data_IF_494063163651
#
_entry.id   IF_494063163651
#
_cell.length_a   1.000
_cell.length_b   1.000
_cell.length_c   1.000
_cell.angle_alpha   90.00
_cell.angle_beta   90.00
_cell.angle_gamma   90.00
#
_symmetry.space_group_name_H-M   'P 1'
#
loop_
_entity.id
_entity.type
_entity.pdbx_description
1 polymer ?
#
# COMPACT_ATOMS: atom_id res chain seq x y z
N UNK A 1 -18.49 2.47 -19.08
CA UNK A 1 -16.93 2.10 -19.13
C UNK A 1 -16.74 0.83 -19.54
N UNK A 2 -16.22 0.91 -21.03
CA UNK A 2 -15.84 -0.66 -20.85
C UNK A 2 -14.48 -0.98 -20.33
N UNK A 3 -14.44 -1.00 -18.53
CA UNK A 3 -13.03 -1.91 -18.41
C UNK A 3 -12.65 -3.08 -19.44
N UNK A 4 -11.69 -2.33 -19.94
CA UNK A 4 -10.51 -3.52 -20.55
C UNK A 4 -10.12 -4.45 -19.78
N UNK A 5 -10.40 -5.35 -19.50
CA UNK A 5 -9.68 -6.28 -18.56
C UNK A 5 -8.41 -5.86 -17.97
N UNK A 6 -8.21 -5.69 -16.76
CA UNK A 6 -6.82 -5.07 -15.83
C UNK A 6 -5.80 -5.84 -16.19
N UNK A 7 -4.59 -5.16 -16.34
CA UNK A 7 -3.53 -5.67 -17.01
C UNK A 7 -2.99 -6.53 -15.44
N UNK A 8 -3.87 -6.68 -14.64
CA UNK A 8 -3.44 -7.60 -13.10
C UNK A 8 -4.08 -9.04 -13.31
N UNK A 9 -3.58 -9.69 -14.31
CA UNK A 9 -4.17 -11.10 -14.72
C UNK A 9 -3.92 -12.57 -13.58
N UNK A 10 -3.13 -12.10 -13.02
CA UNK A 10 -2.46 -12.90 -11.76
C UNK A 10 -2.93 -12.33 -10.74
N UNK A 11 -2.66 -13.36 -9.35
CA UNK A 11 -2.50 -12.51 -7.99
C UNK A 11 -1.35 -11.68 -7.79
N UNK A 12 -1.19 -10.33 -7.94
CA UNK A 12 0.29 -10.12 -7.36
C UNK A 12 0.92 -10.99 -6.51
N UNK A 13 2.45 -10.93 -6.65
CA UNK A 13 3.43 -11.17 -5.58
C UNK A 13 4.43 -10.46 -5.75
N UNK A 14 4.79 -10.63 -4.15
CA UNK A 14 5.79 -9.57 -4.09
C UNK A 14 6.10 -9.39 -2.63
N UNK A 15 6.90 -8.19 -2.14
CA UNK A 15 7.02 -7.89 -0.62
C UNK A 15 6.71 -6.71 -0.50
N UNK A 16 6.19 -6.70 1.13
CA UNK A 16 6.12 -5.39 1.66
C UNK A 16 6.77 -5.07 2.82
N UNK A 17 7.34 -3.47 3.17
CA UNK A 17 8.12 -3.63 4.49
C UNK A 17 7.02 -3.63 5.70
N UNK A 18 6.10 -3.71 5.61
CA UNK A 18 5.32 -3.54 7.00
C UNK A 18 5.80 -4.23 8.12
N UNK A 19 5.50 -5.43 7.77
CA UNK A 19 6.05 -6.81 8.97
C UNK A 19 7.39 -6.84 9.80
N UNK A 20 8.25 -6.41 8.54
CA UNK A 20 9.66 -6.44 9.10
C UNK A 20 9.93 -5.57 9.83
N UNK A 21 10.11 -4.15 9.17
CA UNK A 21 10.73 -2.76 9.33
C UNK A 21 9.15 -1.70 9.96
N UNK A 22 7.51 -2.34 9.85
CA UNK A 22 7.19 -1.06 9.95
C UNK A 22 7.31 0.31 9.95
N UNK A 23 7.16 1.11 10.14
CA UNK A 23 7.49 2.69 9.58
C UNK A 23 9.21 2.78 9.30
N UNK A 24 9.72 2.54 9.63
CA UNK A 24 10.92 2.44 9.70
C UNK A 24 12.05 2.23 8.01
N UNK A 25 11.41 1.77 8.00
CA UNK A 25 12.31 0.98 6.24
C UNK A 25 13.05 2.18 5.68
N UNK A 26 14.42 1.45 5.18
CA UNK A 26 15.33 2.66 4.48
C UNK A 26 15.61 2.69 3.17
N UNK A 27 15.71 3.32 2.71
CA UNK A 27 15.85 2.86 0.58
C UNK A 27 17.50 1.30 0.88
N UNK A 28 18.27 1.37 1.98
CA UNK A 28 19.42 0.50 1.64
C UNK A 28 18.26 -1.08 1.86
N UNK A 29 17.39 -0.81 2.71
CA UNK A 29 16.60 -2.04 2.92
C UNK A 29 15.72 -2.60 1.83
N UNK A 30 15.13 -1.47 1.35
CA UNK A 30 14.19 -1.89 0.27
C UNK A 30 15.25 -1.99 -0.95
N UNK A 31 16.45 -2.22 -1.38
CA UNK A 31 17.20 -2.43 -2.40
C UNK A 31 17.85 -3.73 -2.09
N UNK A 32 18.19 -4.33 -0.81
CA UNK A 32 18.55 -5.28 -0.27
C UNK A 32 17.54 -6.63 -0.71
N UNK A 33 16.17 -6.48 -0.21
CA UNK A 33 15.55 -6.70 -0.43
C UNK A 33 14.84 -7.12 -2.20
N UNK A 34 14.75 -6.02 -2.22
CA UNK A 34 14.80 -6.25 -4.12
C UNK A 34 15.53 -7.06 -5.14
N UNK A 35 17.06 -7.19 -4.74
CA UNK A 35 18.30 -8.09 -4.75
C UNK A 35 18.21 -9.17 -4.41
N UNK A 36 17.42 -9.67 -3.21
CA UNK A 36 17.00 -11.10 -3.10
C UNK A 36 15.95 -11.18 -3.53
N UNK A 37 14.94 -10.75 -3.99
CA UNK A 37 14.10 -10.88 -4.59
C UNK A 37 14.28 -11.24 -6.30
N UNK A 38 14.67 -10.21 -6.82
CA UNK A 38 15.74 -10.41 -8.28
C UNK A 38 16.03 -11.84 -8.26
N UNK A 39 17.79 -12.33 -7.05
CA UNK A 39 18.23 -13.32 -7.45
C UNK A 39 17.50 -14.68 -7.19
N UNK A 40 16.38 -14.75 -6.23
CA UNK A 40 16.16 -15.66 -6.12
C UNK A 40 14.49 -16.37 -6.23
N UNK A 41 13.61 -15.64 -6.23
CA UNK A 41 12.18 -15.36 -6.42
C UNK A 41 11.57 -15.23 -7.76
N UNK A 42 12.14 -14.02 -8.40
CA UNK A 42 11.92 -13.46 -9.61
C UNK A 42 11.20 -14.44 -10.63
N UNK A 43 12.04 -15.78 -10.82
CA UNK A 43 11.75 -16.81 -11.69
C UNK A 43 10.59 -17.39 -11.64
N UNK A 44 10.03 -17.47 -10.47
CA UNK A 44 8.37 -18.05 -9.25
C UNK A 44 7.28 -16.86 -9.59
N UNK A 45 7.63 -15.69 -10.30
CA UNK A 45 6.80 -14.66 -10.28
C UNK A 45 6.92 -13.64 -8.88
N UNK A 46 7.25 -13.37 -8.43
CA UNK A 46 7.41 -12.58 -7.43
C UNK A 46 8.16 -11.33 -8.30
N UNK A 47 7.82 -10.15 -7.99
CA UNK A 47 7.76 -9.22 -8.80
C UNK A 47 7.79 -7.88 -8.08
N UNK A 48 6.59 -7.34 -7.67
CA UNK A 48 6.11 -6.27 -6.01
C UNK A 48 7.17 -5.80 -5.31
N UNK A 49 7.74 -5.12 -4.93
CA UNK A 49 8.60 -3.98 -4.05
C UNK A 49 7.98 -3.05 -3.77
N UNK A 50 7.27 -2.96 -2.59
CA UNK A 50 6.33 -2.42 -2.09
C UNK A 50 6.95 -1.40 -0.54
N UNK A 51 7.05 -0.17 -0.59
CA UNK A 51 7.61 0.05 0.63
C UNK A 51 6.16 0.98 0.94
N UNK A 52 6.34 0.67 2.63
CA UNK A 52 4.93 0.90 3.07
C UNK A 52 5.05 2.15 3.89
N UNK A 53 3.96 2.53 4.98
CA UNK A 53 3.95 3.88 5.16
C UNK A 53 4.85 3.11 6.88
N UNK A 54 6.04 4.65 7.19
CA UNK A 54 5.47 6.05 6.67
C UNK A 54 6.76 6.91 6.13
N UNK A 55 6.89 6.47 4.72
CA UNK A 55 8.15 7.10 3.85
C UNK A 55 8.41 8.16 4.10
N UNK A 56 6.99 8.75 4.39
CA UNK A 56 7.07 10.19 4.38
C UNK A 56 7.48 11.38 5.67
N UNK A 57 7.92 10.54 7.01
CA UNK A 57 8.07 11.00 7.92
C UNK A 57 9.84 10.84 8.30
N UNK A 58 10.71 12.15 8.67
CA UNK A 58 11.57 12.22 8.45
C UNK A 58 12.35 10.77 9.95
N UNK A 59 11.44 10.81 11.09
CA UNK A 59 11.09 10.49 12.44
C UNK A 59 10.91 9.19 12.24
N UNK A 60 10.08 8.67 11.48
CA UNK A 60 9.91 7.20 11.53
C UNK A 60 10.75 6.34 12.05
N UNK A 61 9.82 5.66 12.80
CA UNK A 61 10.64 4.55 13.54
C UNK A 61 9.48 2.91 14.06
N UNK A 62 10.21 1.54 14.20
CA UNK A 62 8.90 1.01 14.35
C UNK A 62 7.59 0.77 14.01
N UNK A 63 6.94 0.26 14.34
CA UNK A 63 5.64 -1.02 13.94
C UNK A 63 4.57 0.69 15.10
N UNK A 64 4.99 1.93 15.50
CA UNK A 64 4.26 3.03 15.85
C UNK A 64 4.22 4.04 15.16
N UNK A 65 2.83 4.67 15.50
CA UNK A 65 2.51 6.40 13.93
C UNK A 65 3.25 7.71 15.60
N UNK A 66 4.04 8.30 14.78
CA UNK A 66 4.18 9.38 16.00
C UNK A 66 3.28 10.29 15.90
N UNK A 67 2.13 10.72 16.83
CA UNK A 67 1.18 11.74 16.05
C UNK A 67 1.54 12.90 15.93
N UNK A 68 1.21 13.54 15.21
CA UNK A 68 1.68 15.18 14.50
C UNK A 68 2.84 14.90 13.98
N UNK A 69 3.46 14.02 13.72
CA UNK A 69 4.73 14.25 13.33
C UNK A 69 4.93 14.89 11.93
N UNK A 70 6.13 15.85 11.37
CA UNK A 70 6.07 16.39 10.82
C UNK A 70 6.70 15.34 9.27
N UNK A 71 5.40 15.26 8.15
CA UNK A 71 5.79 14.75 7.17
C UNK A 71 6.15 15.65 6.13
N UNK A 72 7.17 15.23 5.37
CA UNK A 72 7.94 15.58 4.00
C UNK A 72 7.03 16.48 2.74
N UNK A 73 6.44 17.23 2.74
CA UNK A 73 5.56 17.65 1.54
C UNK A 73 5.95 18.44 0.80
N UNK A 74 5.64 18.37 -0.24
CA UNK A 74 5.68 19.52 -1.36
C UNK A 74 5.09 20.69 -1.29
N UNK A 75 4.86 21.70 -2.19
CA UNK A 75 4.15 23.00 -2.13
C UNK A 75 2.63 23.16 -2.41
N UNK A 76 2.69 21.79 -2.88
CA UNK A 76 0.69 21.21 -3.52
C UNK A 76 0.46 20.11 -2.19
N UNK A 77 0.84 20.32 -1.52
CA UNK A 77 -0.07 19.25 -0.02
C UNK A 77 0.10 17.60 -0.96
N UNK A 78 1.25 17.66 -1.92
CA UNK A 78 1.80 15.79 -1.76
C UNK A 78 2.63 15.39 -1.04
N UNK A 79 2.72 14.55 -0.24
CA UNK A 79 3.93 13.88 -0.08
C UNK A 79 4.87 13.49 -0.65
N UNK A 80 6.29 13.31 0.05
CA UNK A 80 7.51 13.31 -0.65
C UNK A 80 8.66 12.63 0.02
N UNK A 81 9.13 11.74 -0.52
CA UNK A 81 10.14 10.65 0.42
C UNK A 81 10.70 11.74 1.02
N UNK A 82 11.07 11.01 2.43
CA UNK A 82 11.89 12.13 4.01
C UNK A 82 13.55 11.05 3.20
N UNK A 83 14.33 12.18 2.82
CA UNK A 83 15.65 12.15 2.16
C UNK A 83 16.36 11.62 3.21
N UNK A 84 16.43 11.70 4.57
CA UNK A 84 17.42 10.77 5.68
C UNK A 84 17.14 10.00 5.50
N UNK A 85 16.33 9.20 4.84
CA UNK A 85 15.60 7.83 5.08
C UNK A 85 15.95 6.96 3.77
N UNK A 86 15.39 8.01 2.30
CA UNK A 86 15.06 7.75 0.92
C UNK A 86 16.21 9.15 0.09
N UNK A 87 17.76 8.66 0.56
CA UNK A 87 18.74 10.04 0.37
C UNK A 87 18.81 9.63 -1.27
N UNK A 88 17.99 9.28 -2.41
CA UNK A 88 18.67 8.71 -3.07
C UNK A 88 17.39 9.89 -4.43
N UNK A 89 16.32 9.87 -3.19
CA UNK A 89 14.91 10.82 -3.33
C UNK A 89 15.88 12.82 -2.96
N UNK A 90 16.57 12.93 -2.80
CA UNK A 90 17.42 14.14 -2.43
C UNK A 90 16.99 14.72 -3.86
N UNK A 91 17.33 16.29 -3.61
CA UNK A 91 17.61 17.44 -4.70
C UNK A 91 15.34 17.37 -5.67
N UNK A 92 14.31 16.87 -4.74
CA UNK A 92 13.42 16.75 -5.53
C UNK A 92 12.88 15.60 -6.81
N UNK A 93 13.83 14.55 -6.56
CA UNK A 93 13.58 13.45 -7.44
C UNK A 93 12.62 12.35 -7.41
N UNK A 94 11.67 12.85 -5.67
CA UNK A 94 11.07 11.42 -4.97
C UNK A 94 11.78 10.16 -5.18
N UNK A 95 10.34 9.21 -5.69
CA UNK A 95 11.47 8.10 -5.58
C UNK A 95 12.13 7.41 -6.77
N UNK A 96 11.76 8.38 -7.95
CA UNK A 96 12.10 7.84 -9.49
C UNK A 96 13.66 7.39 -9.25
N UNK A 97 14.65 7.42 -8.60
CA UNK A 97 15.81 6.83 -8.40
C UNK A 97 15.81 5.19 -7.88
N UNK A 98 14.78 5.21 -7.10
CA UNK A 98 15.02 3.85 -6.09
C UNK A 98 13.48 2.78 -7.10
N UNK A 99 13.05 3.57 -7.81
CA UNK A 99 12.09 2.91 -8.75
C UNK A 99 13.09 2.38 -10.02
N UNK A 100 13.58 3.38 -10.46
CA UNK A 100 14.24 3.33 -11.75
C UNK A 100 15.40 1.99 -11.27
N UNK A 101 15.99 1.88 -10.36
CA UNK A 101 16.49 0.55 -9.36
C UNK A 101 15.62 -0.38 -9.37
N UNK A 102 14.71 -0.36 -8.85
CA UNK A 102 14.03 -1.84 -8.38
C UNK A 102 13.59 -1.78 -10.01
N UNK A 103 13.48 -1.77 -11.37
CA UNK A 103 12.94 -1.60 -12.86
C UNK A 103 14.03 -2.51 -13.26
N UNK A 104 15.45 -2.15 -13.24
CA UNK A 104 17.02 -2.30 -13.56
C UNK A 104 17.04 -4.06 -13.44
N UNK A 105 16.49 -4.35 -12.30
CA UNK A 105 16.40 -5.72 -11.44
C UNK A 105 15.35 -6.64 -12.49
N UNK A 106 14.46 -5.90 -13.25
CA UNK A 106 13.52 -6.82 -13.96
C UNK A 106 12.26 -6.61 -13.13
N UNK A 107 12.10 -5.91 -12.02
CA UNK A 107 10.83 -5.71 -10.74
C UNK A 107 10.28 -4.74 -10.68
N UNK A 108 9.17 -4.44 -10.38
CA UNK A 108 7.91 -3.81 -10.24
C UNK A 108 7.99 -2.72 -8.94
N UNK A 109 7.83 -1.74 -9.09
CA UNK A 109 8.08 -0.18 -7.46
C UNK A 109 6.86 -0.38 -7.25
N UNK A 110 6.38 -0.49 -5.74
CA UNK A 110 5.21 -0.03 -5.10
C UNK A 110 5.21 1.36 -3.65
N UNK A 111 4.60 1.39 -3.99
CA UNK A 111 4.26 2.30 -1.94
C UNK A 111 2.81 2.53 -1.59
N UNK A 112 3.32 2.71 -0.33
CA UNK A 112 1.73 2.39 0.38
C UNK A 112 1.55 4.17 0.58
N UNK A 113 0.19 4.59 0.32
CA UNK A 113 -0.36 5.67 0.77
C UNK A 113 -1.26 5.53 1.73
N UNK A 114 -1.64 6.20 2.43
CA UNK A 114 -3.08 6.93 3.22
C UNK A 114 -4.10 7.50 2.22
N UNK A 115 -5.03 7.18 2.48
CA UNK A 115 -6.33 7.88 1.67
C UNK A 115 -6.34 9.31 2.24
N UNK A 116 -6.84 9.98 1.84
CA UNK A 116 -7.27 11.78 1.75
C UNK A 116 -6.14 12.79 1.60
N UNK A 117 -5.69 13.88 2.42
CA UNK A 117 -4.74 14.89 2.02
C UNK A 117 -4.77 14.92 3.78
N UNK A 118 -2.78 15.45 3.61
CA UNK A 118 -2.56 15.33 5.11
C UNK A 118 -3.33 16.63 5.91
N UNK A 119 -2.95 16.19 7.09
CA UNK A 119 -3.36 17.60 8.02
C UNK A 119 -2.71 18.74 8.36
N UNK A 120 -1.54 18.34 7.86
CA UNK A 120 -0.53 19.55 7.90
C UNK A 120 -0.37 20.36 6.90
N UNK A 121 -0.78 19.86 5.63
CA UNK A 121 -1.39 20.51 4.39
C UNK A 121 -2.49 21.11 4.81
N UNK A 122 -3.29 21.27 4.96
CA UNK A 122 -4.82 21.38 5.29
C UNK A 122 -4.26 23.07 6.28
N UNK A 123 -3.56 22.21 7.52
CA UNK A 123 -3.20 23.32 8.24
C UNK A 123 -2.46 24.35 7.71
N UNK A 124 -1.50 24.32 6.90
CA UNK A 124 -0.73 25.21 6.36
C UNK A 124 -1.49 25.87 5.27
N UNK A 125 -2.66 25.50 4.61
CA UNK A 125 -3.56 25.77 3.61
C UNK A 125 -2.59 26.05 2.55
N UNK A 126 -1.92 24.73 1.71
CA UNK A 126 -0.85 24.94 0.91
C UNK A 126 -2.31 24.54 -0.22
N UNK A 127 -1.24 24.45 -1.57
CA UNK A 127 -2.47 24.89 -2.78
C UNK A 127 -2.52 23.73 -3.33
N UNK A 128 -3.61 23.52 -4.19
CA UNK A 128 -3.78 22.19 -5.10
C UNK A 128 -3.24 22.19 -6.28
N UNK A 129 -2.69 21.83 -7.32
CA UNK A 129 -2.06 21.71 -8.37
C UNK A 129 -3.05 21.87 -9.19
N UNK A 130 -2.36 22.99 -10.46
CA UNK A 130 -3.57 23.43 -11.18
C UNK A 130 -4.77 24.18 -10.94
N UNK A 131 -4.72 24.17 -9.74
CA UNK A 131 -6.25 25.22 -9.45
C UNK A 131 -5.84 26.52 -8.77
N UNK A 132 -6.59 27.21 -8.36
CA UNK A 132 -6.98 28.31 -7.69
C UNK A 132 -7.41 27.72 -6.00
N UNK A 133 -7.65 26.83 -6.12
CA UNK A 133 -7.80 25.86 -4.40
C UNK A 133 -6.97 25.43 -3.41
N UNK A 134 -7.03 25.61 -2.30
CA UNK A 134 -6.71 24.82 -1.22
C UNK A 134 -6.62 23.86 -0.52
N UNK A 135 -5.83 23.25 0.40
CA UNK A 135 -5.81 21.70 0.78
C UNK A 135 -7.25 22.36 1.98
N UNK A 136 -7.70 23.51 2.67
CA UNK A 136 -8.73 23.75 3.48
C UNK A 136 -10.34 23.67 2.72
N UNK A 137 -9.85 24.04 1.66
CA UNK A 137 -11.44 23.96 0.57
C UNK A 137 -11.84 22.73 0.47
N UNK A 138 -10.73 21.67 0.08
CA UNK A 138 -11.23 20.23 -0.28
C UNK A 138 -11.11 19.60 0.97
N UNK A 139 -10.65 19.28 2.34
CA UNK A 139 -10.96 18.56 2.85
C UNK A 139 -12.00 18.27 3.85
N UNK A 140 -12.50 16.92 4.00
CA UNK A 140 -13.39 16.58 5.10
C UNK A 140 -12.97 16.54 5.90
N UNK A 141 -12.74 17.01 7.11
CA UNK A 141 -12.16 17.56 8.44
C UNK A 141 -12.69 16.46 9.54
N UNK A 142 -13.90 16.07 9.40
CA UNK A 142 -14.67 14.98 10.11
C UNK A 142 -14.31 13.51 9.93
N UNK A 143 -13.78 13.51 8.92
CA UNK A 143 -12.97 11.86 8.16
C UNK A 143 -11.49 12.11 8.77
N UNK A 144 -11.37 11.39 9.73
CA UNK A 144 -10.14 11.36 10.38
C UNK A 144 -10.06 9.70 10.30
N UNK A 145 -8.70 8.99 10.13
CA UNK A 145 -8.37 7.59 10.52
C UNK A 145 -8.25 7.37 11.75
N UNK A 146 -8.78 6.75 12.52
CA UNK A 146 -8.58 6.31 13.61
C UNK A 146 -7.34 5.96 14.64
N UNK A 147 -6.85 5.51 13.52
CA UNK A 147 -5.47 4.50 14.39
C UNK A 147 -3.68 5.56 13.61
N UNK A 148 -4.16 6.54 12.29
CA UNK A 148 -3.33 7.30 12.41
C UNK A 148 -4.08 8.07 11.80
N UNK A 149 -3.82 9.71 12.25
CA UNK A 149 -4.36 10.88 12.61
C UNK A 149 -3.42 11.63 11.28
N UNK A 150 -2.62 12.00 10.74
CA UNK A 150 -2.32 12.06 9.83
C UNK A 150 -2.51 12.83 8.64
N UNK A 151 -4.10 12.17 8.31
CA UNK A 151 -5.22 12.79 6.92
C UNK A 151 -5.91 13.29 7.64
N UNK A 152 -6.36 13.77 6.71
CA UNK A 152 -8.49 14.19 6.90
C UNK A 152 -8.94 13.52 5.22
N UNK A 153 -10.00 13.11 5.24
CA UNK A 153 -10.67 12.93 4.08
C UNK A 153 -10.44 14.34 3.08
N UNK A 154 -10.57 13.49 2.16
CA UNK A 154 -11.12 15.01 0.61
C UNK A 154 -12.20 14.57 0.04
N UNK A 155 -13.07 15.80 0.26
CA UNK A 155 -14.07 15.91 -0.19
C UNK A 155 -15.11 15.61 -1.26
N UNK A 156 -15.49 14.82 -1.78
CA UNK A 156 -15.28 14.52 -3.27
C UNK A 156 -16.24 15.75 -4.12
N UNK A 157 -17.42 16.47 -3.52
CA UNK A 157 -18.27 17.45 -4.15
C UNK A 157 -17.53 19.10 -4.05
N UNK A 158 -15.96 18.64 -3.75
CA UNK A 158 -15.61 20.29 -3.37
C UNK A 158 -14.77 20.54 -4.76
N UNK A 159 -14.75 21.78 -5.48
CA UNK A 159 -13.81 22.06 -6.60
C UNK A 159 -12.49 21.55 -6.20
N UNK A 160 -11.80 20.99 -6.87
CA UNK A 160 -10.67 21.29 -6.45
C UNK A 160 -10.19 19.69 -6.10
N UNK A 161 -10.96 18.67 -5.84
CA UNK A 161 -10.64 17.54 -4.99
C UNK A 161 -10.10 16.41 -5.60
N UNK A 162 -10.49 15.98 -6.81
CA UNK A 162 -10.46 15.62 -8.25
C UNK A 162 -9.17 16.15 -8.67
N UNK A 163 -8.55 17.33 -8.76
CA UNK A 163 -7.31 17.60 -9.33
C UNK A 163 -6.41 17.64 -8.10
N UNK A 164 -6.21 17.41 -6.83
CA UNK A 164 -5.48 16.94 -6.02
C UNK A 164 -5.45 15.69 -6.07
N UNK A 165 -6.25 14.86 -6.34
CA UNK A 165 -5.78 13.02 -6.73
C UNK A 165 -5.39 12.85 -8.01
N UNK A 166 -5.48 13.51 -8.93
CA UNK A 166 -5.07 13.48 -10.01
C UNK A 166 -3.75 14.33 -10.51
N UNK A 167 -2.80 15.19 -9.27
CA UNK A 167 -2.12 15.20 -9.12
C UNK A 167 -1.01 14.46 -8.33
N UNK A 168 -1.29 14.14 -7.60
CA UNK A 168 -0.78 13.12 -6.40
C UNK A 168 -0.18 11.32 -7.43
N UNK A 169 -1.30 11.03 -8.63
CA UNK A 169 -1.04 9.99 -9.06
C UNK A 169 -0.52 10.43 -10.50
N UNK A 170 -0.10 11.37 -10.74
CA UNK A 170 0.27 11.59 -12.00
C UNK A 170 1.94 11.85 -11.48
N UNK A 171 2.12 12.78 -10.24
CA UNK A 171 3.21 12.05 -9.25
C UNK A 171 3.89 11.22 -9.52
N UNK A 172 3.34 10.08 -9.15
CA UNK A 172 3.57 8.61 -8.63
C UNK A 172 3.77 8.07 -9.62
N UNK A 173 3.51 8.45 -10.92
CA UNK A 173 3.43 8.20 -12.42
C UNK A 173 4.54 8.50 -12.73
N UNK A 174 5.23 9.79 -12.70
CA UNK A 174 6.53 10.21 -13.10
C UNK A 174 7.97 9.57 -12.12
N UNK A 175 7.51 9.07 -10.65
CA UNK A 175 8.59 8.04 -10.32
C UNK A 175 8.42 6.95 -10.76
N UNK A 176 7.49 6.42 -11.55
CA UNK A 176 7.51 5.00 -12.31
C UNK A 176 7.31 4.29 -11.31
N UNK A 177 6.03 4.64 -10.11
CA UNK A 177 5.80 3.74 -9.47
C UNK A 177 4.52 2.43 -10.26
N UNK A 178 4.30 1.72 -9.65
CA UNK A 178 3.62 -0.02 -10.71
C UNK A 178 2.97 -0.21 -9.65
N UNK A 179 2.77 0.12 -8.42
CA UNK A 179 1.72 -0.61 -6.93
C UNK A 179 1.42 0.40 -6.58
N UNK A 180 0.06 0.47 -6.17
CA UNK A 180 -0.59 1.50 -5.16
C UNK A 180 -0.98 1.14 -3.45
N UNK A 181 -0.51 0.67 -2.42
CA UNK A 181 -1.36 0.37 -1.14
C UNK A 181 -2.20 1.60 -1.13
N UNK A 182 -3.06 1.54 -0.59
CA UNK A 182 -3.96 2.54 -0.06
C UNK A 182 -4.92 2.23 1.15
N UNK A 183 -4.19 2.61 2.64
CA UNK A 183 -4.77 2.55 3.52
C UNK A 183 -5.91 3.34 4.07
N UNK A 184 -6.78 2.98 4.92
CA UNK A 184 -7.93 4.13 5.62
C UNK A 184 -9.03 4.10 4.56
N UNK A 185 -9.74 2.79 3.40
CA UNK A 185 -10.00 3.18 2.62
C UNK A 185 -11.32 1.72 2.53
N UNK A 186 -10.99 0.43 3.08
CA UNK A 186 -11.30 -0.95 2.35
C UNK A 186 -12.77 -1.52 3.50
N UNK A 187 -12.56 -0.56 4.39
CA UNK A 187 -12.80 -1.58 5.85
C UNK A 187 -14.58 -0.37 6.33
N UNK A 188 -14.47 0.72 5.89
CA UNK A 188 -15.70 1.61 6.62
C UNK A 188 -16.20 2.41 5.09
N UNK A 189 -16.62 1.79 3.85
CA UNK A 189 -17.31 2.52 2.94
C UNK A 189 -17.98 3.43 2.79
N UNK A 190 -19.03 2.81 4.17
CA UNK A 190 -20.49 3.53 3.40
C UNK A 190 -19.92 4.92 3.67
N UNK A 191 -19.17 5.19 4.37
CA UNK A 191 -18.81 6.96 4.50
C UNK A 191 -17.52 7.34 3.42
N UNK A 192 -16.98 6.51 2.66
CA UNK A 192 -15.64 7.10 2.23
C UNK A 192 -15.74 6.58 0.67
N UNK A 193 -17.22 6.21 0.21
CA UNK A 193 -17.25 5.19 -1.29
C UNK A 193 -17.18 6.64 -2.59
N UNK A 194 -17.69 7.73 -2.34
CA UNK A 194 -17.03 8.65 -3.24
C UNK A 194 -15.90 9.25 -3.22
N UNK A 195 -15.10 9.28 -2.53
CA UNK A 195 -13.81 9.62 -2.39
C UNK A 195 -13.23 8.51 -2.62
N UNK A 196 -13.52 7.37 -2.50
CA UNK A 196 -12.58 5.70 -3.06
C UNK A 196 -12.96 6.07 -4.54
N UNK A 197 -14.27 5.84 -5.01
CA UNK A 197 -14.27 6.07 -6.17
C UNK A 197 -13.62 7.61 -6.93
N UNK A 198 -13.73 8.45 -7.09
CA UNK A 198 -12.31 9.24 -7.40
C UNK A 198 -11.55 9.24 -6.90
N UNK A 199 -10.63 8.69 -6.32
CA UNK A 199 -9.34 8.19 -5.87
C UNK A 199 -9.30 7.25 -7.28
N UNK A 200 -9.93 6.42 -7.14
CA UNK A 200 -9.55 5.09 -8.32
C UNK A 200 -10.00 6.06 -9.27
N UNK A 201 -10.57 6.73 -10.24
CA UNK A 201 -10.49 7.21 -11.78
C UNK A 201 -8.99 8.18 -11.23
N UNK A 202 -8.40 8.55 -10.53
CA UNK A 202 -7.69 9.40 -11.17
C UNK A 202 -6.80 8.76 -11.16
N UNK A 203 -6.07 7.55 -10.56
CA UNK A 203 -5.50 6.54 -10.83
C UNK A 203 -5.38 6.04 -12.10
N UNK A 204 -6.48 5.71 -12.52
CA UNK A 204 -7.04 5.72 -13.96
C UNK A 204 -6.70 6.12 -15.11
N UNK A 205 -6.95 7.03 -14.77
CA UNK A 205 -6.48 8.50 -15.65
C UNK A 205 -5.28 8.78 -15.60
N UNK A 206 -3.92 8.57 -14.62
CA UNK A 206 -2.63 9.18 -14.68
C UNK A 206 -1.91 8.78 -16.08
N UNK A 207 -2.17 7.93 -16.59
CA UNK A 207 -1.49 7.43 -18.01
C UNK A 207 -0.12 6.25 -17.67
N UNK A 208 0.00 5.88 -16.26
CA UNK A 208 0.35 4.84 -16.11
C UNK A 208 -0.29 3.78 -15.35
N UNK A 209 -0.28 1.91 -15.82
CA UNK A 209 -0.84 1.40 -15.28
C UNK A 209 -0.18 1.06 -13.98
N UNK A 210 -0.99 1.16 -12.78
CA UNK A 210 -0.71 0.71 -11.20
C UNK A 210 -1.65 -0.07 -11.03
N UNK A 211 -1.14 -0.79 -9.94
CA UNK A 211 -2.15 -1.94 -9.23
C UNK A 211 -2.37 -0.93 -8.07
N UNK A 212 -4.09 -1.08 -7.62
CA UNK A 212 -4.25 -0.52 -6.18
C UNK A 212 -4.81 -1.40 -5.37
N UNK A 213 -4.19 -1.64 -4.76
CA UNK A 213 -4.38 -2.22 -3.11
C UNK A 213 -4.91 -1.46 -2.25
N UNK A 214 -6.34 -2.41 -1.32
CA UNK A 214 -7.35 -1.58 -0.33
C UNK A 214 -7.36 -2.06 0.56
N UNK A 215 -7.14 -1.36 1.70
CA UNK A 215 -6.55 -1.87 2.70
C UNK A 215 -7.18 -0.61 3.64
N UNK A 216 -6.77 -1.17 5.24
CA UNK A 216 -6.93 -2.19 5.85
C UNK A 216 -8.32 -3.06 5.53
N UNK A 217 -8.90 -4.29 6.04
CA UNK A 217 -9.69 -5.24 6.20
C UNK A 217 -10.59 -4.83 7.29
N UNK A 218 -11.48 -5.64 7.57
CA UNK A 218 -12.46 -6.83 6.64
C UNK A 218 -13.31 -5.90 5.63
N UNK A 219 -12.86 -5.82 4.45
CA UNK A 219 -13.99 -5.37 3.35
C UNK A 219 -15.24 -6.23 3.49
N UNK A 220 -16.37 -5.23 3.02
CA UNK A 220 -17.51 -5.52 3.05
C UNK A 220 -18.34 -6.90 2.06
N UNK A 221 -18.53 -7.97 2.36
CA UNK A 221 -19.28 -8.59 1.38
C UNK A 221 -20.16 -8.30 0.15
N UNK A 222 -20.96 -7.40 0.84
CA UNK A 222 -22.14 -6.99 0.12
C UNK A 222 -21.67 -5.92 -0.76
N UNK A 223 -20.42 -5.47 -0.73
CA UNK A 223 -19.43 -4.84 -1.31
C UNK A 223 -18.76 -5.22 -2.52
N UNK A 224 -18.77 -5.94 -2.87
CA UNK A 224 -17.94 -7.18 -3.58
C UNK A 224 -17.47 -6.15 -4.73
N UNK A 225 -18.57 -5.71 -5.56
CA UNK A 225 -18.99 -5.44 -7.25
C UNK A 225 -17.99 -4.02 -6.92
N UNK A 226 -18.42 -3.14 -6.20
CA UNK A 226 -17.80 -1.65 -5.87
C UNK A 226 -16.26 -2.04 -6.23
N UNK A 227 -15.70 -2.89 -5.41
CA UNK A 227 -14.21 -3.02 -4.69
C UNK A 227 -13.76 -3.61 -6.32
N UNK A 228 -14.49 -4.78 -6.92
CA UNK A 228 -13.88 -4.81 -8.36
C UNK A 228 -14.06 -3.52 -9.31
N UNK A 229 -14.90 -3.01 -9.19
CA UNK A 229 -14.96 -1.85 -10.08
C UNK A 229 -13.89 -0.88 -10.02
N UNK A 230 -13.58 -0.86 -8.86
CA UNK A 230 -12.62 0.31 -8.10
C UNK A 230 -10.88 -0.12 -8.27
N UNK A 231 -10.62 -1.38 -7.78
CA UNK A 231 -9.14 -1.83 -7.24
C UNK A 231 -9.60 -3.45 -7.91
N UNK A 232 -7.95 -3.50 -7.92
CA UNK A 232 -7.72 -4.81 -8.55
C UNK A 232 -7.45 -5.50 -7.53
N UNK A 233 -7.14 -5.69 -6.07
CA UNK A 233 -6.97 -6.53 -5.02
C UNK A 233 -7.62 -5.70 -3.58
N UNK A 234 -8.22 -6.00 -2.69
CA UNK A 234 -8.63 -5.41 -0.98
C UNK A 234 -8.62 -6.41 -0.38
N UNK A 235 -8.50 -6.04 1.03
CA UNK A 235 -8.51 -7.05 2.20
C UNK A 235 -9.60 -6.91 2.41
N UNK A 236 -9.52 -8.60 2.71
CA UNK A 236 -10.65 -9.49 3.29
C UNK A 236 -10.85 -9.61 4.56
N UNK A 237 -9.33 -9.46 5.32
CA UNK A 237 -8.98 -9.18 7.04
C UNK A 237 -8.61 -8.17 7.27
N UNK A 238 -8.54 -7.89 9.35
CA UNK A 238 -8.17 -6.86 9.62
C UNK A 238 -6.52 -7.09 9.60
N UNK A 239 -5.65 -6.72 9.53
CA UNK A 239 -3.95 -6.69 9.66
C UNK A 239 -4.06 -8.45 10.54
N UNK A 240 -3.09 -8.94 9.80
CA UNK A 240 -2.72 -11.01 9.68
C UNK A 240 -1.12 -11.25 10.16
N UNK A 241 -1.34 -11.64 11.53
CA UNK A 241 -0.03 -12.11 11.95
C UNK A 241 0.46 -13.00 12.15
N UNK A 242 1.48 -13.61 12.69
CA UNK A 242 1.76 -15.02 12.70
C UNK A 242 1.10 -15.40 14.42
N UNK A 243 -0.42 -15.68 14.06
CA UNK A 243 -1.33 -16.56 15.06
C UNK A 243 -2.04 -17.31 14.52
N UNK A 244 -2.19 -18.31 15.11
CA UNK A 244 -2.87 -19.46 14.63
C UNK A 244 -4.11 -19.55 14.15
N UNK A 245 -4.75 -18.78 15.42
CA UNK A 245 -6.58 -18.03 15.56
C UNK A 245 -6.60 -16.93 14.39
N UNK A 246 -6.10 -16.37 14.00
CA UNK A 246 -6.09 -15.41 12.58
C UNK A 246 -5.99 -16.70 11.21
N UNK A 247 -4.87 -17.60 11.45
CA UNK A 247 -4.65 -18.30 9.83
C UNK A 247 -5.83 -19.33 10.23
N UNK A 248 -6.43 -20.00 11.37
CA UNK A 248 -7.53 -20.77 11.15
C UNK A 248 -9.24 -20.10 11.11
N UNK A 249 -9.37 -18.63 11.27
CA UNK A 249 -10.33 -17.91 11.25
C UNK A 249 -10.06 -17.67 9.17
N UNK A 250 -9.31 -17.81 9.04
CA UNK A 250 -8.95 -17.48 7.37
C UNK A 250 -9.82 -18.47 6.27
N UNK A 251 -9.43 -19.85 6.89
CA UNK A 251 -10.61 -20.78 6.00
C UNK A 251 -11.62 -20.77 5.91
N UNK A 252 -12.74 -19.71 6.70
CA UNK A 252 -13.86 -19.30 6.71
C UNK A 252 -14.28 -17.97 5.37
N UNK A 253 -13.25 -16.74 6.38
CA UNK A 253 -13.18 -15.71 5.35
C UNK A 253 -12.76 -15.89 3.66
N UNK A 254 -12.20 -17.02 3.26
CA UNK A 254 -11.63 -17.35 1.89
C UNK A 254 -12.63 -18.10 1.17
N UNK A 255 -13.62 -19.21 2.11
CA UNK A 255 -14.45 -19.70 1.41
C UNK A 255 -15.74 -18.91 1.07
N UNK A 256 -15.90 -17.66 1.65
CA UNK A 256 -16.96 -16.50 1.51
C UNK A 256 -16.04 -15.76 0.45
N UNK A 257 -15.12 -15.69 0.27
CA UNK A 257 -14.82 -14.53 -0.57
C UNK A 257 -14.70 -15.52 -1.93
N UNK A 258 -14.49 -16.45 -1.87
CA UNK A 258 -13.57 -17.35 -3.36
C UNK A 258 -14.01 -17.23 -4.66
N UNK A 259 -15.79 -16.96 -4.52
CA UNK A 259 -16.85 -16.66 -5.88
C UNK A 259 -16.23 -15.00 -6.60
N UNK A 260 -15.37 -14.61 -5.45
CA UNK A 260 -15.07 -12.87 -6.48
C UNK A 260 -13.99 -12.77 -7.02
N UNK A 261 -13.28 -13.91 -6.49
CA UNK A 261 -11.75 -13.88 -6.88
C UNK A 261 -11.66 -13.89 -8.66
N UNK A 262 -11.19 -13.21 -9.64
CA UNK A 262 -10.40 -13.68 -10.85
C UNK A 262 -9.98 -12.71 -11.45
N UNK A 263 -9.36 -12.95 -12.42
CA UNK A 263 -8.53 -11.79 -13.26
C UNK A 263 -9.15 -10.42 -13.10
N UNK A 264 -7.95 -9.86 -12.60
CA UNK A 264 -8.03 -8.07 -11.95
C UNK A 264 -8.85 -7.87 -10.88
N UNK A 265 -9.34 -8.91 -9.95
CA UNK A 265 -10.50 -8.72 -8.71
C UNK A 265 -9.66 -9.85 -8.02
N UNK A 266 -8.78 -9.54 -7.02
CA UNK A 266 -8.12 -10.61 -6.00
C UNK A 266 -8.59 -10.07 -4.64
N UNK A 267 -9.29 -10.97 -3.69
CA UNK A 267 -9.46 -10.75 -2.74
C UNK A 267 -8.49 -11.30 -1.65
N UNK A 268 -7.84 -10.50 -0.77
CA UNK A 268 -6.42 -10.19 -0.30
C UNK A 268 -6.57 -10.98 0.93
N UNK A 269 -6.03 -12.07 1.51
CA UNK A 269 -5.95 -12.40 2.62
C UNK A 269 -4.80 -11.90 4.05
N UNK A 270 -4.04 -10.77 3.23
CA UNK A 270 -2.75 -9.87 3.59
C UNK A 270 -1.75 -10.82 3.33
N UNK A 271 -0.89 -9.91 3.78
CA UNK A 271 0.67 -10.53 4.02
C UNK A 271 1.11 -11.54 4.41
N UNK A 272 2.09 -12.40 4.23
CA UNK A 272 2.89 -13.39 4.85
C UNK A 272 3.88 -13.35 5.83
N UNK A 273 3.36 -13.10 7.16
CA UNK A 273 4.66 -12.96 8.30
C UNK A 273 5.42 -14.40 8.20
N UNK A 274 6.24 -14.49 7.23
CA UNK A 274 7.05 -15.12 7.51
C UNK A 274 8.69 -15.00 7.65
N UNK A 275 9.68 -15.89 8.24
CA UNK A 275 11.10 -15.32 8.36
C UNK A 275 11.10 -14.57 9.34
N UNK A 276 12.20 -13.73 9.25
CA UNK A 276 12.43 -12.61 9.95
C UNK A 276 11.42 -11.35 10.19
N UNK A 277 10.47 -11.40 11.45
CA UNK A 277 9.54 -10.22 11.11
C UNK A 277 10.07 -9.39 12.15
N UNK A 278 9.52 -7.99 12.47
CA UNK A 278 9.62 -7.22 13.45
C UNK A 278 10.55 -6.44 14.02
N UNK A 279 11.51 -6.14 12.49
CA UNK A 279 13.32 -6.06 12.96
C UNK A 279 13.78 -4.93 13.67
N UNK A 280 12.66 -3.95 13.33
CA UNK A 280 12.83 -2.85 13.79
C UNK A 280 12.70 -2.90 15.84
N UNK A 281 12.22 -3.98 15.92
CA UNK A 281 12.17 -4.10 17.33
C UNK A 281 13.48 -5.06 17.72
N UNK A 282 13.24 -5.64 17.19
CA UNK A 282 14.68 -7.20 17.82
C UNK A 282 15.05 -7.73 16.53
N UNK A 283 16.72 -7.46 15.61
CA UNK A 283 17.35 -8.29 14.99
C UNK A 283 16.66 -9.82 15.04
N UNK A 284 16.46 -10.57 16.37
CA UNK A 284 16.27 -12.03 16.45
C UNK A 284 14.58 -12.10 15.99
N UNK A 285 13.89 -11.43 15.95
CA UNK A 285 12.72 -11.76 16.12
C UNK A 285 12.48 -12.63 14.98
N UNK A 286 11.61 -13.57 14.77
CA UNK A 286 10.99 -14.57 13.73
C UNK A 286 9.39 -14.48 13.75
N UNK A 287 8.64 -15.29 12.86
CA UNK A 287 7.45 -15.92 12.70
C UNK A 287 7.58 -16.56 13.49
N UNK A 288 6.16 -16.67 14.66
CA UNK A 288 5.94 -17.18 15.58
C UNK A 288 5.45 -19.13 14.92
N UNK A 289 4.60 -18.73 13.71
CA UNK A 289 4.48 -19.75 13.07
C UNK A 289 5.54 -20.52 12.75
N UNK A 290 4.81 -22.24 13.31
CA UNK A 290 5.83 -23.43 13.02
C UNK A 290 6.04 -24.06 11.52
N UNK A 291 6.72 -24.38 10.81
CA UNK A 291 6.99 -25.01 9.47
C UNK A 291 5.40 -25.42 9.25
N UNK A 292 4.77 -26.16 9.82
CA UNK A 292 3.55 -26.49 9.34
C UNK A 292 2.52 -25.93 8.67
N UNK A 293 2.25 -24.61 10.02
CA UNK A 293 1.21 -23.47 9.72
C UNK A 293 1.88 -22.71 8.71
N UNK A 294 3.20 -22.33 8.43
CA UNK A 294 3.19 -21.33 7.72
C UNK A 294 3.28 -22.44 6.05
N UNK A 295 3.39 -23.45 5.73
CA UNK A 295 2.91 -24.54 4.82
C UNK A 295 1.40 -24.50 4.47
N UNK A 296 0.59 -24.81 5.46
CA UNK A 296 -0.58 -24.74 5.62
C UNK A 296 -1.03 -23.17 5.54
N UNK A 297 -0.88 -22.19 5.95
CA UNK A 297 -1.23 -20.68 5.26
C UNK A 297 -0.75 -20.47 3.69
N UNK A 298 0.56 -20.69 3.19
CA UNK A 298 1.34 -20.63 1.89
C UNK A 298 -0.09 -21.43 1.19
N UNK A 299 -0.15 -22.86 1.36
CA UNK A 299 -1.36 -23.56 1.15
C UNK A 299 -2.91 -23.13 0.70
N UNK A 300 -3.57 -22.23 1.82
CA UNK A 300 -4.54 -21.66 2.01
C UNK A 300 -4.83 -20.55 1.02
N UNK A 301 -3.69 -19.73 1.13
CA UNK A 301 -3.24 -18.96 0.04
C UNK A 301 -3.29 -19.13 -1.72
N UNK A 302 -2.63 -20.02 -2.15
CA UNK A 302 -2.25 -20.41 -3.18
C UNK A 302 -3.84 -21.04 -3.79
N UNK A 303 -4.58 -21.73 -3.05
CA UNK A 303 -6.11 -22.79 -3.00
C UNK A 303 -6.76 -21.53 -3.46
N UNK A 304 -6.91 -20.24 -2.44
CA UNK A 304 -7.90 -19.16 -2.71
C UNK A 304 -7.42 -18.39 -3.91
N UNK A 305 -5.70 -18.11 -4.13
CA UNK A 305 -5.36 -17.68 -5.12
C UNK A 305 -5.77 -16.02 -4.45
N UNK A 306 -5.06 -15.33 -2.98
CA UNK A 306 -4.90 -14.85 -3.04
C UNK A 306 -3.62 -14.13 -3.58
N UNK A 307 -3.27 -12.57 -3.35
CA UNK A 307 -2.10 -12.05 -3.65
C UNK A 307 -1.21 -12.68 -2.03
N UNK A 308 0.31 -13.04 -2.82
CA UNK A 308 1.44 -13.19 -2.21
C UNK A 308 2.01 -12.35 -2.13
N UNK A 309 2.11 -11.42 -0.59
CA UNK A 309 2.96 -10.33 -0.30
C UNK A 309 3.68 -10.96 0.66
N UNK A 310 5.13 -11.23 0.91
CA UNK A 310 6.05 -11.64 1.64
C UNK A 310 6.06 -10.29 2.67
N UNK A 311 5.97 -10.54 3.97
CA UNK A 311 5.73 -9.76 4.84
C UNK A 311 7.39 -9.69 5.49
N UNK A 312 8.18 -10.73 5.99
CA UNK A 312 8.97 -11.07 6.34
C UNK A 312 10.32 -10.44 5.20
N UNK A 313 11.52 -10.07 6.48
CA UNK A 313 12.96 -9.55 5.89
C UNK A 313 13.85 -10.62 4.96
N UNK A 314 13.43 -10.66 4.12
CA UNK A 314 13.99 -12.15 3.22
C UNK A 314 15.29 -12.17 2.54
N UNK A 315 16.19 -11.26 2.91
CA UNK A 315 17.78 -11.35 3.45
C UNK A 315 18.41 -12.42 4.08
N UNK A 316 17.36 -12.99 5.58
CA UNK A 316 17.32 -13.00 6.60
C UNK A 316 16.46 -14.83 6.35
N UNK A 317 15.79 -15.32 5.49
CA UNK A 317 15.56 -16.11 4.88
C UNK A 317 16.96 -17.79 4.98
N UNK A 318 15.95 -18.16 5.63
CA UNK A 318 16.74 -19.90 5.93
C UNK A 318 16.48 -20.33 4.50
N UNK A 319 17.51 -21.41 4.21
CA UNK A 319 17.37 -22.41 3.18
C UNK A 319 16.32 -23.50 2.94
#
# INVERSE_FOLDING_TARGET
MNNDISFVKTPPMGWNSWDCYGAAVTEDIVRQNAEFMAKNLKQYGWEYVVVDIQWSAPNAKSHEYDPFTELCMDEYSRLIPAENRFPSSAGGKGFAPLAEYVHSLGLKFGIHIMRGIPRQAVHRNTKIKGTDKTAREIAKTASICAWNTDMYGVDPDKEGARAYYDSIFELYASWGVDFIKCDDIARELPHEEAELVMLSESLRSCGRDMVLSLSPGAALLEKAELYKQVSDMWRITDDFWDKWELLYAMFERAEKWCTHSGAGHWPDADMLPIGPILQDYDAANRTKFTENEQITMLTLWSIFRSPLMIGGEMTGFDE
#
